data_IF_885001036798
#
_entry.id   IF_885001036798
#
_cell.length_a   1.000
_cell.length_b   1.000
_cell.length_c   1.000
_cell.angle_alpha   90.00
_cell.angle_beta   90.00
_cell.angle_gamma   90.00
#
_symmetry.space_group_name_H-M   'P 1'
#
loop_
_entity.id
_entity.type
_entity.pdbx_description
1 polymer ?
#
# COMPACT_ATOMS: atom_id res chain seq x y z
N UNK A 1 -23.27 -17.22 -2.58
CA UNK A 1 -22.04 -17.20 -2.62
C UNK A 1 -21.80 -18.90 -1.77
N UNK A 2 -21.45 -19.70 -1.99
CA UNK A 2 -21.28 -21.16 -0.93
C UNK A 2 -20.84 -21.23 -0.01
N UNK A 3 -21.89 -21.79 1.03
CA UNK A 3 -21.66 -21.47 2.80
C UNK A 3 -20.38 -22.12 2.82
N UNK A 4 -19.69 -23.53 2.75
CA UNK A 4 -18.58 -23.82 2.75
C UNK A 4 -17.51 -22.69 2.34
N UNK A 5 -17.07 -22.29 1.26
CA UNK A 5 -16.67 -21.18 0.68
C UNK A 5 -16.16 -20.11 1.54
N UNK A 6 -17.82 -19.33 2.21
CA UNK A 6 -17.48 -18.49 3.10
C UNK A 6 -16.90 -18.60 4.10
N UNK A 7 -16.98 -20.12 4.78
CA UNK A 7 -16.69 -20.93 6.14
C UNK A 7 -14.91 -20.40 6.24
N UNK A 8 -14.46 -21.45 4.96
CA UNK A 8 -13.29 -21.55 4.40
C UNK A 8 -12.54 -19.89 4.87
N UNK A 9 -13.12 -19.28 4.15
CA UNK A 9 -12.74 -18.16 3.88
C UNK A 9 -12.94 -17.13 5.36
N UNK A 10 -13.08 -17.82 6.21
CA UNK A 10 -13.48 -16.76 7.37
C UNK A 10 -12.11 -16.90 8.15
N UNK A 11 -11.57 -18.43 7.86
CA UNK A 11 -10.74 -19.29 8.80
C UNK A 11 -9.25 -19.28 7.83
N UNK A 12 -9.35 -18.16 6.94
CA UNK A 12 -8.29 -18.06 5.88
C UNK A 12 -8.09 -16.95 6.86
N UNK A 13 -9.06 -15.67 7.17
CA UNK A 13 -9.15 -14.74 7.47
C UNK A 13 -7.77 -14.77 8.67
N UNK A 14 -8.25 -15.70 9.63
CA UNK A 14 -8.03 -16.00 10.85
C UNK A 14 -6.48 -15.63 10.78
N UNK A 15 -6.33 -16.89 9.57
CA UNK A 15 -4.57 -17.57 9.56
C UNK A 15 -3.90 -16.21 8.98
N UNK A 16 -4.29 -15.18 8.37
CA UNK A 16 -3.87 -14.34 7.78
C UNK A 16 -3.07 -13.51 8.71
N UNK A 17 -4.33 -13.06 9.71
CA UNK A 17 -4.17 -12.40 10.98
C UNK A 17 -2.95 -13.21 11.85
N UNK A 18 -3.13 -14.51 12.04
CA UNK A 18 -1.88 -15.11 12.91
C UNK A 18 -0.95 -14.74 12.72
N UNK A 19 -0.47 -14.60 11.10
CA UNK A 19 0.60 -14.56 10.50
C UNK A 19 1.24 -13.09 10.47
N UNK A 20 0.23 -12.51 10.89
CA UNK A 20 0.72 -10.87 11.18
C UNK A 20 1.40 -10.54 9.39
N UNK A 21 0.27 -10.32 8.88
CA UNK A 21 -0.04 -9.79 7.17
C UNK A 21 -0.35 -8.39 7.38
N UNK A 22 0.50 -7.28 6.90
CA UNK A 22 -0.06 -6.40 6.88
C UNK A 22 -1.63 -5.82 6.50
N UNK A 23 -2.14 -4.95 7.24
CA UNK A 23 -4.08 -4.42 6.67
C UNK A 23 -4.28 -4.58 5.50
N UNK A 24 -3.43 -4.03 4.77
CA UNK A 24 -3.14 -3.91 3.27
C UNK A 24 -3.02 -4.85 2.52
N UNK A 25 -2.36 -6.02 3.03
CA UNK A 25 -2.19 -6.83 1.92
C UNK A 25 -3.48 -7.77 2.53
N UNK A 26 -4.08 -7.92 3.90
CA UNK A 26 -4.99 -8.35 4.05
C UNK A 26 -6.51 -7.89 2.97
N UNK A 27 -6.42 -6.53 3.08
CA UNK A 27 -7.49 -6.24 2.84
C UNK A 27 -7.19 -6.37 0.96
N UNK A 28 -6.31 -6.55 0.29
CA UNK A 28 -5.81 -7.14 -1.35
C UNK A 28 -6.60 -8.08 -1.15
N UNK A 29 -5.71 -9.43 -0.62
CA UNK A 29 -6.53 -10.33 -0.65
C UNK A 29 -8.00 -10.53 -0.75
N UNK A 30 -8.37 -9.98 0.63
CA UNK A 30 -10.34 -10.21 0.90
C UNK A 30 -10.70 -9.47 -0.53
N UNK A 31 -10.44 -8.54 -1.18
CA UNK A 31 -11.19 -8.16 -2.61
C UNK A 31 -10.99 -8.77 -3.21
N UNK A 32 -9.70 -9.48 -3.85
CA UNK A 32 -9.52 -10.57 -5.32
C UNK A 32 -10.21 -11.60 -4.66
N UNK A 33 -10.24 -12.29 -3.03
CA UNK A 33 -10.85 -13.97 -3.17
C UNK A 33 -12.44 -13.69 -3.17
N UNK A 34 -12.85 -12.30 -2.70
CA UNK A 34 -14.38 -12.07 -3.12
C UNK A 34 -14.93 -11.69 -4.32
N UNK A 35 -14.29 -11.01 -5.08
CA UNK A 35 -14.25 -11.08 -6.73
C UNK A 35 -14.25 -12.61 -7.40
N UNK A 36 -13.41 -13.51 -6.76
CA UNK A 36 -13.64 -14.74 -7.30
C UNK A 36 -14.73 -15.70 -6.79
N UNK A 37 -15.07 -15.30 -5.76
CA UNK A 37 -16.16 -16.24 -5.26
C UNK A 37 -17.82 -15.96 -5.91
N UNK A 38 -17.84 -14.54 -5.97
CA UNK A 38 -18.66 -13.98 -7.07
C UNK A 38 -18.86 -14.28 -8.51
N UNK A 39 -17.92 -14.10 -8.84
CA UNK A 39 -17.63 -15.17 -10.22
C UNK A 39 -17.90 -16.02 -10.15
N UNK A 40 -17.16 -16.95 -9.13
CA UNK A 40 -18.39 -18.50 -9.21
C UNK A 40 -19.79 -18.88 -8.68
N UNK A 41 -20.21 -17.79 -8.17
CA UNK A 41 -21.57 -17.90 -8.15
C UNK A 41 -22.16 -17.20 -9.25
N UNK A 42 -21.94 -16.52 -9.78
CA UNK A 42 -22.69 -16.09 -11.30
C UNK A 42 -22.25 -16.84 -12.51
N UNK A 43 -21.08 -17.28 -12.60
CA UNK A 43 -21.23 -18.46 -13.92
C UNK A 43 -20.58 -19.66 -13.50
N UNK A 44 -20.14 -20.03 -12.32
CA UNK A 44 -19.67 -21.48 -12.24
C UNK A 44 -21.18 -22.00 -11.22
N UNK A 45 -22.37 -21.97 -10.84
CA UNK A 45 -22.86 -22.60 -10.33
C UNK A 45 -22.68 -22.70 -8.99
N UNK A 46 -22.36 -21.70 -8.71
CA UNK A 46 -21.85 -21.79 -7.05
C UNK A 46 -21.03 -22.48 -6.67
N UNK A 47 -20.01 -22.91 -7.52
CA UNK A 47 -19.35 -24.28 -6.86
C UNK A 47 -18.72 -24.12 -5.74
N UNK A 48 -17.83 -24.69 -4.86
CA UNK A 48 -17.81 -24.76 -3.73
C UNK A 48 -15.85 -24.78 -3.91
N UNK A 49 -15.33 -23.59 -3.43
CA UNK A 49 -13.63 -23.27 -3.61
C UNK A 49 -13.08 -24.90 -3.45
N UNK A 50 -13.57 -26.11 -2.97
CA UNK A 50 -13.08 -27.06 -2.71
C UNK A 50 -13.21 -28.07 -3.85
N UNK A 51 -14.31 -27.59 -4.77
CA UNK A 51 -14.66 -28.67 -5.84
C UNK A 51 -14.12 -27.81 -7.16
N UNK A 52 -13.45 -26.39 -7.17
CA UNK A 52 -12.92 -25.43 -8.16
C UNK A 52 -11.35 -26.33 -8.97
N UNK A 53 -11.39 -26.40 -10.12
CA UNK A 53 -10.34 -27.17 -11.09
C UNK A 53 -9.59 -25.71 -11.51
N UNK A 54 -8.90 -25.93 -12.18
CA UNK A 54 -7.69 -25.27 -12.98
C UNK A 54 -8.35 -24.82 -14.21
N UNK A 55 -9.21 -25.25 -14.99
CA UNK A 55 -9.94 -24.92 -15.72
C UNK A 55 -11.12 -23.69 -15.19
N UNK A 56 -11.63 -24.08 -14.49
CA UNK A 56 -12.63 -22.97 -13.62
C UNK A 56 -11.76 -21.88 -13.31
N UNK A 57 -10.45 -21.77 -12.98
CA UNK A 57 -9.53 -20.73 -12.88
C UNK A 57 -8.99 -19.93 -14.07
N UNK A 58 -8.52 -20.69 -15.09
CA UNK A 58 -8.56 -20.25 -16.72
C UNK A 58 -9.70 -19.54 -17.61
N UNK A 59 -11.05 -20.62 -17.20
CA UNK A 59 -12.28 -18.89 -17.43
C UNK A 59 -12.56 -18.21 -16.52
N UNK A 60 -12.21 -18.19 -15.48
CA UNK A 60 -12.23 -16.29 -14.53
C UNK A 60 -10.96 -15.68 -15.13
N UNK A 61 -10.02 -16.08 -15.34
CA UNK A 61 -8.86 -15.19 -16.07
C UNK A 61 -8.76 -14.73 -16.54
N UNK A 62 -9.55 -15.70 -17.80
CA UNK A 62 -10.00 -14.91 -19.32
C UNK A 62 -10.87 -14.48 -19.43
N UNK A 63 -11.80 -14.40 -18.21
CA UNK A 63 -13.38 -13.50 -18.18
C UNK A 63 -12.20 -12.20 -17.45
N UNK A 64 -11.62 -12.15 -16.59
CA UNK A 64 -11.01 -10.52 -15.93
C UNK A 64 -10.29 -9.95 -17.04
N UNK A 65 -9.66 -10.66 -17.89
CA UNK A 65 -8.94 -9.78 -19.42
C UNK A 65 -9.55 -9.21 -20.78
N UNK A 66 -11.05 -9.74 -20.65
CA UNK A 66 -11.56 -9.30 -21.26
C UNK A 66 -12.41 -8.26 -20.49
N UNK A 67 -12.54 -8.01 -19.49
CA UNK A 67 -12.82 -6.98 -18.70
C UNK A 67 -11.55 -5.78 -18.31
N UNK A 68 -10.59 -5.39 -19.44
CA UNK A 68 -9.70 -4.97 -19.67
C UNK A 68 -8.61 -5.31 -17.90
N UNK A 69 -8.43 -6.10 -17.28
CA UNK A 69 -7.25 -6.19 -16.49
C UNK A 69 -6.36 -6.53 -16.65
N UNK A 70 -5.30 -5.44 -16.65
CA UNK A 70 -4.03 -5.79 -17.13
C UNK A 70 -3.18 -6.62 -16.48
N UNK A 71 -1.94 -7.11 -17.44
CA UNK A 71 -0.94 -8.22 -16.65
C UNK A 71 -0.74 -7.70 -15.10
N UNK A 72 -0.40 -7.27 -14.69
CA UNK A 72 0.11 -6.94 -13.39
C UNK A 72 -0.85 -7.21 -12.41
N UNK A 73 -2.42 -6.46 -12.67
CA UNK A 73 -3.57 -7.10 -11.96
C UNK A 73 -3.84 -8.41 -11.86
N UNK A 74 -4.13 -8.96 -13.13
CA UNK A 74 -3.93 -10.47 -13.34
C UNK A 74 -3.10 -11.20 -11.99
N UNK A 75 -1.76 -10.75 -12.40
CA UNK A 75 -0.87 -11.37 -11.68
C UNK A 75 -0.66 -11.64 -10.62
N UNK A 76 -1.04 -10.54 -9.66
CA UNK A 76 -1.89 -10.24 -8.24
C UNK A 76 -2.44 -11.17 -7.37
N UNK A 77 -3.59 -10.65 -8.56
CA UNK A 77 -5.10 -11.62 -8.15
C UNK A 77 -4.87 -13.04 -7.91
N UNK A 78 -3.88 -13.92 -9.21
CA UNK A 78 -3.37 -15.08 -9.36
C UNK A 78 -2.36 -15.74 -7.64
N UNK A 79 -1.94 -14.28 -7.55
CA UNK A 79 -0.97 -14.93 -6.20
C UNK A 79 -1.69 -14.55 -5.23
N UNK A 80 -3.22 -13.63 -4.89
CA UNK A 80 -4.13 -13.85 -3.63
C UNK A 80 -4.35 -15.31 -3.80
N UNK A 81 -5.09 -15.89 -4.93
CA UNK A 81 -5.55 -16.91 -5.43
C UNK A 81 -4.95 -18.01 -4.46
N UNK A 82 -3.69 -18.34 -5.18
CA UNK A 82 -2.79 -18.81 -4.95
C UNK A 82 -2.48 -19.44 -3.41
N UNK A 83 -2.27 -17.94 -2.53
CA UNK A 83 -2.09 -18.25 -1.21
C UNK A 83 -3.56 -18.79 -0.41
N UNK A 84 -4.43 -18.56 -1.00
CA UNK A 84 -5.87 -18.93 -0.36
C UNK A 84 -5.42 -20.85 -0.48
N UNK A 85 -5.43 -21.21 -1.71
CA UNK A 85 -4.82 -22.38 -2.27
C UNK A 85 -4.13 -22.99 -1.12
N UNK A 86 -2.96 -22.60 -1.29
CA UNK A 86 -1.95 -22.66 -0.41
C UNK A 86 -2.29 -23.42 1.01
N UNK A 87 -2.92 -21.98 1.82
CA UNK A 87 -3.96 -22.36 2.90
C UNK A 87 -4.19 -24.01 2.85
N UNK A 88 -5.23 -23.65 2.07
CA UNK A 88 -6.30 -25.26 1.98
C UNK A 88 -5.61 -26.29 1.90
N UNK A 89 -4.20 -26.51 1.14
CA UNK A 89 -3.69 -27.30 1.27
C UNK A 89 -3.00 -28.09 2.48
N UNK A 90 -2.13 -26.59 3.17
CA UNK A 90 -1.92 -26.72 4.59
C UNK A 90 -2.15 -27.48 5.48
N UNK A 91 -3.96 -27.16 4.99
CA UNK A 91 -4.70 -27.57 6.07
C UNK A 91 -5.10 -29.14 5.44
N UNK A 92 -4.79 -29.67 4.48
CA UNK A 92 -5.22 -31.33 4.46
C UNK A 92 -6.76 -30.94 3.29
N UNK A 93 -7.10 -29.82 3.50
CA UNK A 93 -8.64 -30.03 2.75
C UNK A 93 -8.79 -30.04 1.49
N UNK A 94 -7.87 -30.33 0.61
CA UNK A 94 -7.46 -30.38 -1.01
C UNK A 94 -6.00 -31.47 -1.04
N UNK A 95 -6.21 -32.30 -1.79
CA UNK A 95 -4.60 -33.01 -2.38
C UNK A 95 -4.28 -31.67 -3.16
N UNK A 96 -4.61 -31.41 -4.36
CA UNK A 96 -3.74 -30.94 -5.79
C UNK A 96 -4.42 -29.38 -5.30
N UNK A 97 -3.65 -28.65 -5.84
CA UNK A 97 -4.11 -27.20 -5.91
C UNK A 97 -4.43 -26.75 -7.28
N UNK A 98 -5.79 -26.21 -7.97
CA UNK A 98 -6.15 -25.63 -9.35
C UNK A 98 -5.03 -24.90 -9.36
N UNK A 99 -4.67 -24.23 -8.74
CA UNK A 99 -3.27 -22.99 -8.94
C UNK A 99 -1.98 -23.27 -9.44
N UNK A 100 -1.95 -24.92 -9.30
CA UNK A 100 -0.38 -25.67 -9.64
C UNK A 100 0.32 -25.56 -10.89
N UNK A 101 -0.48 -25.71 -11.73
CA UNK A 101 -0.13 -25.67 -13.30
C UNK A 101 -1.06 -23.97 -13.57
N UNK A 102 -1.64 -23.38 -13.40
CA UNK A 102 -1.74 -21.78 -14.01
C UNK A 102 -0.89 -21.87 -14.36
N UNK A 103 -0.68 -21.05 -15.46
CA UNK A 103 0.31 -20.35 -15.91
C UNK A 103 0.49 -18.59 -16.16
N UNK A 104 1.51 -18.08 -15.66
CA UNK A 104 1.18 -16.54 -14.98
C UNK A 104 1.54 -15.55 -16.23
N UNK A 105 0.47 -15.15 -16.57
CA UNK A 105 0.53 -14.12 -18.02
C UNK A 105 2.45 -13.38 -17.80
N UNK A 106 2.68 -13.62 -19.31
CA UNK A 106 4.16 -13.07 -19.15
C UNK A 106 4.36 -11.53 -19.00
N UNK A 107 5.17 -11.28 -18.17
CA UNK A 107 4.53 -9.72 -17.83
C UNK A 107 5.69 -8.98 -19.00
N UNK A 108 5.58 -8.33 -19.58
CA UNK A 108 5.69 -7.33 -21.17
C UNK A 108 6.90 -6.34 -20.08
N UNK A 109 7.94 -6.31 -20.75
CA UNK A 109 9.15 -5.17 -20.70
C UNK A 109 8.00 -3.82 -19.64
N UNK A 110 8.23 -3.65 -18.25
CA UNK A 110 7.50 -2.24 -18.26
C UNK A 110 8.43 -1.30 -18.90
N UNK A 111 7.74 -0.68 -19.60
CA UNK A 111 8.18 0.41 -19.99
C UNK A 111 7.79 1.48 -18.88
N UNK A 112 9.16 1.57 -18.25
CA UNK A 112 9.14 2.77 -17.02
C UNK A 112 9.74 3.60 -18.17
N UNK A 113 8.99 4.69 -18.24
CA UNK A 113 9.17 5.84 -18.69
C UNK A 113 9.47 6.51 -17.62
N UNK A 114 11.21 6.47 -16.88
CA UNK A 114 11.73 7.18 -15.89
C UNK A 114 11.42 8.56 -16.39
N UNK A 115 10.15 9.43 -15.46
CA UNK A 115 9.99 10.60 -15.45
C UNK A 115 10.86 11.03 -14.10
N UNK A 116 11.88 11.48 -14.23
CA UNK A 116 12.54 12.91 -13.51
C UNK A 116 12.36 14.00 -13.80
N UNK A 117 12.09 14.67 -12.73
CA UNK A 117 12.30 16.04 -12.46
C UNK A 117 13.20 17.03 -13.47
N UNK A 118 13.36 18.03 -14.09
CA UNK A 118 14.51 18.37 -14.36
C UNK A 118 14.82 19.61 -12.94
N UNK A 119 15.81 19.84 -13.13
CA UNK A 119 16.06 21.03 -12.31
C UNK A 119 15.18 22.12 -12.09
N UNK A 120 14.91 22.64 -13.59
CA UNK A 120 13.60 23.59 -13.71
C UNK A 120 12.37 23.47 -13.26
N UNK A 121 11.90 22.31 -13.44
CA UNK A 121 10.71 21.38 -13.38
C UNK A 121 10.72 21.77 -10.98
N UNK A 122 11.94 21.40 -11.08
CA UNK A 122 11.92 21.48 -8.98
C UNK A 122 12.21 22.71 -8.88
N UNK A 123 12.42 24.10 -9.59
CA UNK A 123 12.18 25.30 -9.42
C UNK A 123 11.13 25.72 -9.40
N UNK A 124 10.61 25.72 -10.23
CA UNK A 124 8.84 25.80 -10.60
C UNK A 124 8.43 25.44 -9.50
N UNK A 125 8.19 23.99 -9.31
CA UNK A 125 7.70 23.48 -7.87
C UNK A 125 7.73 24.31 -6.74
N UNK A 126 9.39 24.42 -6.09
CA UNK A 126 9.41 25.49 -5.43
C UNK A 126 8.46 26.95 -5.51
N UNK A 127 8.43 27.12 -6.04
CA UNK A 127 7.96 28.71 -6.48
C UNK A 127 6.43 28.76 -6.46
N UNK A 128 5.87 27.51 -6.94
CA UNK A 128 4.53 27.45 -6.63
C UNK A 128 3.95 26.75 -5.42
N UNK A 129 4.84 26.26 -4.64
CA UNK A 129 4.78 25.94 -3.77
C UNK A 129 4.51 26.92 -2.13
N UNK A 130 5.64 27.90 -2.60
CA UNK A 130 5.49 29.05 -1.90
C UNK A 130 4.47 30.12 -2.25
N UNK A 131 3.89 30.13 -3.44
CA UNK A 131 2.85 30.88 -3.54
C UNK A 131 1.58 30.23 -3.02
N UNK A 132 0.91 29.16 -3.21
CA UNK A 132 0.32 28.11 -2.43
C UNK A 132 0.26 28.54 -1.13
N UNK A 133 1.42 28.53 -0.51
CA UNK A 133 1.19 29.50 1.29
C UNK A 133 1.33 28.32 2.03
N UNK A 134 0.91 27.06 1.77
CA UNK A 134 1.08 25.60 2.53
C UNK A 134 2.20 25.31 3.23
N UNK A 135 2.56 25.32 4.57
CA UNK A 135 4.22 25.57 4.39
C UNK A 135 3.91 23.81 4.88
N UNK A 136 3.21 23.23 5.42
CA UNK A 136 3.01 21.68 6.06
C UNK A 136 3.09 20.81 4.44
N UNK A 137 2.30 21.14 3.08
CA UNK A 137 2.60 20.57 1.51
C UNK A 137 3.95 20.76 1.49
N UNK A 138 4.37 22.10 1.51
CA UNK A 138 6.12 22.45 0.92
C UNK A 138 6.78 21.90 1.62
N UNK A 139 6.80 21.38 2.87
CA UNK A 139 7.30 20.64 3.74
C UNK A 139 7.80 19.21 3.45
N UNK A 140 6.23 18.70 3.10
CA UNK A 140 6.05 17.42 2.91
C UNK A 140 6.82 16.92 1.44
N UNK A 141 6.51 17.82 0.56
CA UNK A 141 7.29 17.74 -0.52
C UNK A 141 8.78 18.00 -0.78
N UNK A 142 9.33 18.79 -0.57
CA UNK A 142 10.58 19.21 -0.44
C UNK A 142 11.56 18.14 0.31
N UNK A 143 10.82 17.19 1.56
CA UNK A 143 11.67 16.39 2.13
C UNK A 143 11.37 15.45 1.96
N UNK A 144 10.75 15.00 0.67
CA UNK A 144 10.32 13.73 0.07
C UNK A 144 11.31 13.94 -1.30
N UNK A 145 11.51 14.81 -1.59
CA UNK A 145 12.90 15.25 -3.00
C UNK A 145 13.64 15.23 -2.56
N UNK A 146 14.07 15.40 -1.10
CA UNK A 146 15.61 15.92 -0.48
C UNK A 146 15.79 14.00 -0.12
N UNK A 147 14.78 13.38 0.78
CA UNK A 147 15.17 11.78 1.09
C UNK A 147 15.12 11.03 0.41
N UNK A 148 14.05 11.19 -0.39
CA UNK A 148 13.81 9.97 -1.56
C UNK A 148 12.99 8.86 -0.45
N UNK A 149 12.30 9.39 1.01
CA UNK A 149 11.76 8.49 1.51
C UNK A 149 10.42 7.86 1.00
N UNK A 150 9.72 6.23 1.44
CA UNK A 150 8.24 6.33 0.97
C UNK A 150 7.55 6.99 1.52
N UNK A 151 6.26 7.02 0.84
CA UNK A 151 4.80 8.33 1.21
C UNK A 151 4.75 7.62 2.72
N UNK A 152 4.94 6.17 3.02
CA UNK A 152 4.22 5.89 4.24
C UNK A 152 5.41 6.17 5.74
N UNK A 153 6.71 6.56 5.39
CA UNK A 153 7.82 6.43 6.24
C UNK A 153 7.57 7.48 6.90
N UNK A 154 7.17 8.76 5.94
CA UNK A 154 7.28 10.31 5.70
C UNK A 154 6.10 10.29 6.31
N UNK A 155 4.57 9.73 6.20
CA UNK A 155 3.56 10.25 6.75
C UNK A 155 3.15 9.17 7.97
N UNK A 156 4.22 8.43 8.93
CA UNK A 156 4.64 7.75 10.29
C UNK A 156 5.97 8.45 10.86
N UNK A 157 6.43 9.49 10.52
CA UNK A 157 7.65 10.55 11.04
C UNK A 157 6.96 11.03 12.16
N UNK A 158 7.63 10.79 13.35
CA UNK A 158 7.33 11.83 14.62
C UNK A 158 8.67 12.62 14.92
N UNK A 159 8.26 13.69 15.23
CA UNK A 159 9.15 14.71 15.92
C UNK A 159 10.34 14.10 16.75
N UNK A 160 10.05 13.04 17.36
CA UNK A 160 11.26 12.39 18.22
C UNK A 160 12.24 11.93 17.16
N UNK A 161 12.01 11.71 16.17
CA UNK A 161 12.49 10.87 15.44
C UNK A 161 13.69 11.69 14.45
N UNK A 162 13.31 12.93 14.75
CA UNK A 162 13.59 14.40 13.59
C UNK A 162 14.96 14.89 14.55
N UNK A 163 16.31 14.66 14.17
CA UNK A 163 17.02 15.95 14.91
C UNK A 163 17.62 17.01 13.53
N UNK A 164 17.04 18.07 13.98
CA UNK A 164 17.33 19.21 12.96
C UNK A 164 18.40 19.74 13.05
N UNK A 165 19.28 19.49 14.17
CA UNK A 165 20.42 20.63 13.74
C UNK A 165 21.98 19.40 13.29
N UNK A 166 21.67 18.05 12.96
CA UNK A 166 22.14 16.98 12.57
C UNK A 166 21.55 16.60 10.91
N UNK A 167 20.59 17.32 10.32
CA UNK A 167 19.48 17.35 9.79
C UNK A 167 19.47 15.97 9.05
N UNK A 168 18.95 14.87 10.24
CA UNK A 168 18.42 13.46 9.70
C UNK A 168 17.56 13.26 10.44
N UNK A 169 16.52 11.88 10.17
CA UNK A 169 15.53 11.42 11.28
C UNK A 169 16.42 10.14 11.22
N UNK A 170 16.13 9.52 12.34
CA UNK A 170 16.38 8.13 13.22
C UNK A 170 15.49 7.07 13.14
N UNK A 171 15.79 5.81 12.90
CA UNK A 171 15.24 4.31 13.68
C UNK A 171 13.27 5.03 12.70
N UNK A 172 13.84 5.28 11.19
CA UNK A 172 12.55 5.48 10.60
C UNK A 172 11.64 3.74 10.01
N UNK A 173 10.96 3.53 9.75
CA UNK A 173 10.25 2.37 9.57
C UNK A 173 9.79 2.20 8.29
N UNK A 174 10.49 1.32 7.22
CA UNK A 174 10.30 1.70 5.84
C UNK A 174 9.52 0.15 5.36
N UNK A 175 9.56 -0.14 4.65
CA UNK A 175 8.80 -1.44 4.29
C UNK A 175 9.40 -2.78 4.60
N UNK A 176 8.97 -3.54 4.50
CA UNK A 176 9.54 -4.92 5.57
C UNK A 176 10.38 -4.87 6.53
N UNK A 177 9.69 -4.01 7.28
CA UNK A 177 9.82 -3.35 8.87
C UNK A 177 11.73 -3.16 8.85
N UNK A 178 12.15 -2.34 7.26
CA UNK A 178 13.42 -2.06 7.60
C UNK A 178 13.48 -0.81 8.38
N UNK A 179 13.91 -0.21 9.43
CA UNK A 179 14.65 0.76 9.73
C UNK A 179 15.87 1.15 9.40
N UNK A 180 15.89 2.53 8.43
CA UNK A 180 16.54 3.37 8.08
C UNK A 180 16.93 4.58 8.70
N UNK A 181 17.63 5.33 8.63
CA UNK A 181 18.59 7.07 8.67
C UNK A 181 17.94 7.57 7.34
N UNK A 182 17.07 8.69 7.46
CA UNK A 182 16.77 9.75 6.33
C UNK A 182 17.66 10.97 6.93
N UNK A 183 18.54 11.06 5.41
CA UNK A 183 19.03 12.33 5.75
C UNK A 183 18.45 13.63 4.76
N UNK A 184 18.75 14.52 5.35
CA UNK A 184 17.78 15.93 4.58
C UNK A 184 18.56 17.47 4.64
N UNK A 185 18.11 18.07 3.45
CA UNK A 185 18.79 19.35 2.66
C UNK A 185 18.71 20.39 4.00
N UNK A 186 19.63 21.36 4.43
CA UNK A 186 19.56 22.41 4.65
C UNK A 186 18.25 23.54 4.62
N UNK A 187 18.02 23.37 3.39
CA UNK A 187 16.26 23.79 3.03
C UNK A 187 15.16 22.91 3.53
N UNK A 188 15.03 21.91 3.96
CA UNK A 188 14.24 21.15 4.69
C UNK A 188 14.22 21.52 6.20
N UNK A 189 15.72 21.60 6.74
CA UNK A 189 15.51 22.38 7.93
C UNK A 189 14.65 23.23 8.48
N UNK A 190 15.45 24.50 7.01
CA UNK A 190 14.62 25.75 7.50
C UNK A 190 12.64 25.21 7.18
N UNK A 191 12.40 24.40 6.54
CA UNK A 191 10.91 24.51 6.33
C UNK A 191 10.58 23.60 7.30
N UNK A 192 11.40 22.63 8.33
CA UNK A 192 10.71 21.95 9.37
C UNK A 192 10.39 22.98 10.84
N UNK A 193 11.69 24.08 10.83
CA UNK A 193 11.59 25.35 11.83
C UNK A 193 10.30 25.77 11.75
N UNK A 194 10.38 26.20 10.13
CA UNK A 194 8.94 26.89 10.10
C UNK A 194 7.75 26.63 10.38
N UNK A 195 7.56 25.46 10.22
CA UNK A 195 6.67 24.35 10.34
C UNK A 195 5.86 24.31 11.59
N UNK A 196 7.16 24.27 12.45
CA UNK A 196 7.28 24.18 14.30
C UNK A 196 6.54 25.32 14.72
N UNK A 197 6.93 26.60 13.65
CA UNK A 197 6.32 27.88 14.29
C UNK A 197 5.22 28.31 14.56
N UNK A 198 4.67 28.04 13.21
CA UNK A 198 3.55 27.98 12.09
C UNK A 198 2.43 27.35 13.15
N UNK A 199 2.78 25.79 13.71
CA UNK A 199 2.07 25.25 14.37
C UNK A 199 1.73 25.86 16.20
N UNK A 200 2.75 26.37 16.25
CA UNK A 200 2.89 26.97 17.35
C UNK A 200 1.59 27.73 17.77
N UNK A 201 2.32 28.95 16.82
CA UNK A 201 1.55 30.46 16.52
C UNK A 201 0.03 30.06 16.71
N UNK A 202 -0.43 28.96 15.41
CA UNK A 202 -1.56 28.44 15.08
C UNK A 202 -2.33 27.68 16.79
N UNK A 203 -1.75 27.48 17.35
CA UNK A 203 -2.26 26.48 18.23
C UNK A 203 -2.47 25.04 18.36
N UNK A 204 -2.19 24.97 16.98
CA UNK A 204 -2.40 23.03 16.17
C UNK A 204 -1.62 22.24 17.06
N UNK A 205 -2.07 20.95 17.57
CA UNK A 205 -1.77 19.96 18.41
C UNK A 205 -1.67 18.58 17.48
N UNK A 206 -0.17 18.34 16.98
CA UNK A 206 0.25 17.73 16.10
C UNK A 206 0.07 16.09 16.46
N UNK A 207 0.16 15.96 17.76
CA UNK A 207 0.49 14.50 18.77
C UNK A 207 1.53 14.16 18.73
N UNK A 208 3.32 14.83 18.23
CA UNK A 208 3.95 14.61 17.83
C UNK A 208 4.00 13.91 16.69
N UNK A 209 3.24 13.85 15.57
CA UNK A 209 3.34 13.97 13.96
C UNK A 209 4.15 14.39 13.53
N UNK A 210 5.11 14.70 12.46
CA UNK A 210 5.68 15.51 11.68
C UNK A 210 4.62 16.16 10.33
N UNK A 211 3.91 15.64 10.00
CA UNK A 211 2.64 15.57 8.89
C UNK A 211 1.74 15.05 9.47
N UNK A 212 0.67 15.90 9.35
CA UNK A 212 -0.56 15.46 10.17
C UNK A 212 -2.16 16.33 9.22
N UNK A 213 -2.93 15.81 9.20
CA UNK A 213 -4.16 15.73 8.76
C UNK A 213 -5.03 16.58 9.74
N UNK A 214 -6.38 16.95 9.51
CA UNK A 214 -7.36 17.82 10.44
C UNK A 214 -7.99 16.85 10.72
N UNK A 215 -7.71 14.94 11.09
CA UNK A 215 -8.49 14.38 11.68
C UNK A 215 -7.33 13.37 12.62
N UNK A 216 -5.91 13.74 12.73
CA UNK A 216 -4.71 13.75 14.19
C UNK A 216 -5.47 13.00 15.27
N UNK A 217 -4.69 12.25 15.56
CA UNK A 217 -4.98 11.43 17.01
C UNK A 217 -3.52 10.96 17.31
N UNK A 218 -3.57 10.66 18.69
CA UNK A 218 -1.99 9.70 19.01
C UNK A 218 -1.60 9.10 18.23
N UNK A 219 -2.79 7.97 18.34
CA UNK A 219 -2.48 6.98 17.22
C UNK A 219 -2.24 6.88 15.54
N UNK A 220 -3.11 8.11 15.19
CA UNK A 220 -2.96 8.14 13.81
C UNK A 220 -2.46 9.46 13.56
N UNK A 221 -1.84 9.49 12.49
CA UNK A 221 -1.00 10.56 12.28
C UNK A 221 -1.84 11.35 10.28
N UNK A 222 -1.92 10.13 9.80
CA UNK A 222 -2.53 10.51 8.32
C UNK A 222 -4.32 9.27 8.30
N UNK A 223 -4.65 9.55 8.17
CA UNK A 223 -5.94 8.34 7.67
C UNK A 223 -5.55 8.08 6.23
N UNK A 224 -4.87 7.25 5.78
CA UNK A 224 -4.84 6.61 4.92
C UNK A 224 -4.88 6.96 3.34
N UNK A 225 -4.38 7.90 2.24
CA UNK A 225 -4.39 8.11 1.15
C UNK A 225 -5.59 9.21 0.82
N UNK A 226 -5.27 10.10 0.68
CA UNK A 226 -5.32 11.32 -0.13
C UNK A 226 -5.47 12.63 0.68
N UNK A 227 -4.03 12.89 0.69
CA UNK A 227 -4.18 14.29 0.51
C UNK A 227 -4.76 14.84 -0.98
N UNK A 228 -6.37 16.04 -0.47
CA UNK A 228 -6.89 15.81 -1.38
C UNK A 228 -6.57 17.82 -1.19
#
# INVERSE_FOLDING_TARGET
>A
INPDTLKLFQKYQVDMSIRDLSENTIKAYNIDLKQWFIYMYDNQFNLSVLDATDEDLEEYFYWRKQQGNNVCRQRRVMSSISAFYKFLRKKKLIKESPTEFLERPKQGQAIMKQTFLTIEQVNELRQKLEEYGDIQLQTYIMFGLSTMARVNAMAHLRWEQVNLDERMCTDVLEKERKIVDLYFSEEVEGLLRKLIEYRKENNINDHGWVFITPYVTDEKCIQGGTLN
#
